data_IF_719641232657
#
_entry.id   IF_719641232657
#
_cell.length_a   1.000
_cell.length_b   1.000
_cell.length_c   1.000
_cell.angle_alpha   90.00
_cell.angle_beta   90.00
_cell.angle_gamma   90.00
#
_symmetry.space_group_name_H-M   'P 1'
#
loop_
_entity.id
_entity.type
_entity.pdbx_description
1 polymer ?
#
# COMPACT_ATOMS: atom_id res chain seq x y z
N UNK A 1 -27.29 -14.39 -9.65
CA UNK A 1 -26.99 -15.10 -9.11
C UNK A 1 -26.88 -16.86 -9.44
N UNK A 2 -25.75 -16.65 -9.91
CA UNK A 2 -24.65 -18.08 -10.18
C UNK A 2 -23.67 -18.46 -8.92
N UNK A 3 -24.24 -19.79 -9.17
CA UNK A 3 -23.50 -20.57 -7.50
C UNK A 3 -22.31 -21.41 -8.69
N UNK A 4 -21.81 -21.15 -9.18
CA UNK A 4 -20.30 -21.87 -10.05
C UNK A 4 -19.18 -21.45 -9.39
N UNK A 5 -18.29 -22.38 -9.74
CA UNK A 5 -17.26 -22.42 -9.71
C UNK A 5 -15.98 -21.11 -10.12
N UNK A 6 -16.56 -20.90 -11.37
CA UNK A 6 -16.06 -19.75 -11.52
C UNK A 6 -16.26 -18.54 -11.14
N UNK A 7 -17.66 -18.25 -10.80
CA UNK A 7 -17.69 -17.33 -10.05
C UNK A 7 -17.08 -17.33 -8.89
N UNK A 8 -17.17 -17.59 -8.37
CA UNK A 8 -15.58 -17.68 -7.14
C UNK A 8 -14.67 -17.05 -7.27
N UNK A 9 -14.12 -17.91 -8.47
CA UNK A 9 -13.03 -17.59 -9.26
C UNK A 9 -12.60 -16.14 -9.85
N UNK A 10 -14.37 -15.40 -10.02
CA UNK A 10 -14.34 -14.14 -10.40
C UNK A 10 -14.48 -13.20 -9.92
N UNK A 11 -15.04 -13.51 -8.75
CA UNK A 11 -15.11 -12.83 -7.46
C UNK A 11 -13.35 -12.61 -6.26
N UNK A 12 -13.15 -13.97 -6.11
CA UNK A 12 -11.77 -13.97 -5.86
C UNK A 12 -10.94 -12.60 -6.21
N UNK A 13 -10.75 -12.97 -7.63
CA UNK A 13 -9.65 -12.15 -8.44
C UNK A 13 -10.41 -10.84 -8.30
N UNK A 14 -11.51 -10.62 -8.28
CA UNK A 14 -12.56 -8.51 -8.12
C UNK A 14 -11.85 -8.44 -6.81
N UNK A 15 -12.03 -9.43 -5.80
CA UNK A 15 -12.19 -8.90 -4.25
C UNK A 15 -10.42 -8.95 -4.07
N UNK A 16 -9.79 -9.51 -4.54
CA UNK A 16 -8.06 -8.42 -4.78
C UNK A 16 -7.87 -7.42 -4.59
N UNK A 17 -8.37 -6.73 -6.09
CA UNK A 17 -8.35 -5.44 -6.29
C UNK A 17 -9.40 -4.56 -5.69
N UNK A 18 -10.56 -5.23 -5.28
CA UNK A 18 -11.49 -4.65 -3.84
C UNK A 18 -10.64 -4.48 -2.57
N UNK A 19 -9.76 -5.52 -2.56
CA UNK A 19 -8.78 -4.93 -1.18
C UNK A 19 -7.97 -4.27 -1.23
N UNK A 20 -6.79 -3.76 -2.55
CA UNK A 20 -6.28 -2.47 -3.04
C UNK A 20 -6.86 -1.16 -2.72
N UNK A 21 -8.21 -1.28 -3.38
CA UNK A 21 -8.91 -0.09 -3.18
C UNK A 21 -9.00 0.76 -2.03
N UNK A 22 -9.47 -0.20 -0.97
CA UNK A 22 -9.93 -0.33 0.23
C UNK A 22 -8.54 0.27 1.24
N UNK A 23 -7.44 -0.46 0.92
CA UNK A 23 -6.17 -0.02 1.66
C UNK A 23 -6.09 1.32 1.13
N UNK A 24 -5.87 1.97 -0.14
CA UNK A 24 -5.30 2.62 -0.74
C UNK A 24 -6.31 4.10 -0.07
N UNK A 25 -7.89 3.81 -0.28
CA UNK A 25 -8.81 4.85 0.23
C UNK A 25 -8.62 4.70 2.23
N UNK A 26 -8.21 3.86 2.54
CA UNK A 26 -7.32 3.58 3.92
C UNK A 26 -6.44 4.65 4.31
N UNK A 27 -5.95 4.31 3.58
CA UNK A 27 -4.22 5.32 3.08
C UNK A 27 -4.65 6.69 2.74
N UNK A 28 -5.74 7.23 2.27
CA UNK A 28 -6.42 8.58 2.23
C UNK A 28 -6.82 9.48 3.16
N UNK A 29 -7.33 8.48 4.14
CA UNK A 29 -8.08 8.61 5.33
C UNK A 29 -7.13 8.84 6.51
N UNK A 30 -5.87 7.69 6.27
CA UNK A 30 -5.03 8.29 6.88
C UNK A 30 -4.29 9.57 7.14
N UNK A 31 -4.07 10.14 6.13
CA UNK A 31 -3.66 11.45 5.48
C UNK A 31 -5.02 12.49 5.79
N UNK A 32 -6.16 12.38 6.35
CA UNK A 32 -7.33 12.96 6.42
C UNK A 32 -7.83 13.58 5.08
N UNK A 33 -7.44 12.94 3.73
CA UNK A 33 -7.56 13.27 2.48
C UNK A 33 -8.93 12.83 1.73
N UNK A 34 -9.74 12.02 2.40
CA UNK A 34 -11.11 11.70 2.02
C UNK A 34 -12.15 12.82 2.11
N UNK A 35 -12.17 13.23 3.09
CA UNK A 35 -13.21 14.55 3.54
C UNK A 35 -12.51 15.84 4.40
N UNK A 36 -12.97 16.96 4.41
CA UNK A 36 -12.91 17.68 5.06
C UNK A 36 -13.10 17.98 6.67
N UNK A 37 -14.25 17.54 6.49
CA UNK A 37 -14.18 16.87 8.12
C UNK A 37 -13.55 15.61 8.85
N UNK A 38 -12.82 15.82 9.52
CA UNK A 38 -11.92 15.16 10.66
C UNK A 38 -12.71 13.97 10.75
N UNK A 39 -14.21 14.21 11.28
CA UNK A 39 -14.59 13.37 12.21
C UNK A 39 -15.21 12.06 10.77
N UNK A 40 -15.89 12.55 9.81
CA UNK A 40 -16.28 11.90 8.66
C UNK A 40 -15.08 10.68 8.25
N UNK A 41 -14.36 11.70 8.33
CA UNK A 41 -12.89 10.81 7.38
C UNK A 41 -12.54 10.39 8.50
N UNK A 42 -12.55 9.84 9.49
CA UNK A 42 -11.76 8.93 10.46
C UNK A 42 -12.85 7.91 10.57
N UNK A 43 -14.22 8.31 10.69
CA UNK A 43 -15.52 7.47 10.82
C UNK A 43 -15.16 6.48 9.52
N UNK A 44 -15.36 6.59 8.14
CA UNK A 44 -15.55 6.59 7.00
C UNK A 44 -13.97 5.40 7.02
N UNK A 45 -13.04 6.06 7.27
CA UNK A 45 -11.77 5.61 6.98
C UNK A 45 -11.56 3.72 7.68
N UNK A 46 -11.98 4.71 9.28
CA UNK A 46 -11.71 3.20 10.04
C UNK A 46 -13.05 1.94 9.92
N UNK A 47 -14.42 2.58 10.29
CA UNK A 47 -15.04 1.41 10.12
C UNK A 47 -15.53 0.77 8.40
N UNK A 48 -15.72 1.56 7.31
CA UNK A 48 -16.00 1.16 6.11
C UNK A 48 -14.72 0.99 5.06
N UNK A 49 -13.43 1.29 5.45
CA UNK A 49 -12.32 1.19 4.53
C UNK A 49 -11.30 0.04 5.06
N UNK A 50 -10.74 0.26 6.21
CA UNK A 50 -9.50 -0.08 7.05
C UNK A 50 -10.28 -1.84 7.90
N UNK A 51 -10.81 -1.56 8.38
CA UNK A 51 -11.40 -2.52 9.15
C UNK A 51 -12.07 -3.77 8.43
N UNK A 52 -12.93 -3.91 7.48
CA UNK A 52 -13.48 -4.67 6.68
C UNK A 52 -11.86 -5.37 5.94
N UNK A 53 -10.76 -4.60 6.01
CA UNK A 53 -9.47 -4.85 5.29
C UNK A 53 -8.50 -5.27 6.12
N UNK A 54 -8.92 -5.78 7.98
CA UNK A 54 -7.75 -6.18 8.69
C UNK A 54 -6.70 -5.16 9.01
N UNK A 55 -7.27 -4.29 8.53
CA UNK A 55 -6.42 -2.65 8.76
C UNK A 55 -6.98 -2.25 9.99
N UNK A 56 -5.60 -1.78 11.04
CA UNK A 56 -6.35 -0.65 12.25
C UNK A 56 -5.63 0.47 11.76
N UNK A 57 -6.71 1.23 11.36
CA UNK A 57 -6.32 2.49 10.36
C UNK A 57 -5.87 4.30 11.22
N UNK A 58 -5.97 3.72 12.94
CA UNK A 58 -5.09 4.68 13.65
C UNK A 58 -3.79 4.53 13.81
N UNK A 59 -3.46 3.01 13.93
CA UNK A 59 -2.17 2.51 14.39
C UNK A 59 -1.25 2.77 13.10
N UNK A 60 -2.20 2.61 11.88
CA UNK A 60 -1.27 2.75 10.45
C UNK A 60 -0.95 4.09 9.97
N UNK A 61 -2.06 4.96 10.63
CA UNK A 61 -1.70 6.14 10.01
C UNK A 61 -0.43 6.63 10.91
N UNK A 62 -0.41 6.48 12.51
CA UNK A 62 0.81 6.44 13.35
C UNK A 62 2.74 6.23 12.43
N UNK A 63 1.83 4.85 12.01
CA UNK A 63 3.64 4.14 11.29
C UNK A 63 3.65 4.72 9.86
N UNK A 64 2.99 5.31 9.25
CA UNK A 64 2.55 5.36 8.26
C UNK A 64 3.29 7.44 7.86
N UNK A 65 3.13 7.91 9.09
CA UNK A 65 3.84 8.82 9.13
C UNK A 65 5.18 9.15 9.65
N UNK A 66 5.21 8.12 10.32
CA UNK A 66 6.89 7.61 11.05
C UNK A 66 7.80 7.06 9.86
N UNK A 67 6.54 6.36 8.46
CA UNK A 67 7.51 6.25 7.28
C UNK A 67 7.86 7.35 6.45
N UNK A 68 6.69 8.34 6.01
CA UNK A 68 7.52 9.15 5.65
C UNK A 68 8.47 10.42 6.20
N UNK A 69 8.36 10.14 7.28
CA UNK A 69 9.53 11.09 8.39
C UNK A 69 11.21 10.40 8.31
N UNK A 70 11.39 9.21 8.62
CA UNK A 70 12.35 8.56 8.24
C UNK A 70 12.76 7.37 7.05
N UNK A 71 11.82 8.02 5.71
CA UNK A 71 12.13 6.95 4.96
C UNK A 71 13.42 6.19 4.34
N UNK A 72 13.32 4.73 4.48
CA UNK A 72 14.34 4.00 4.58
C UNK A 72 15.42 4.41 5.63
N UNK A 73 15.30 5.28 7.06
CA UNK A 73 15.99 5.57 7.72
C UNK A 73 15.73 4.35 8.71
N UNK A 74 16.35 3.93 9.68
CA UNK A 74 16.58 2.79 10.70
C UNK A 74 15.48 2.42 11.73
N UNK A 75 14.81 4.00 12.01
CA UNK A 75 13.19 3.84 12.56
C UNK A 75 12.06 4.07 11.65
N UNK A 76 12.48 3.55 10.46
CA UNK A 76 11.42 3.48 9.49
C UNK A 76 10.52 1.73 9.57
N UNK A 77 9.26 1.94 10.01
CA UNK A 77 8.82 0.82 10.39
C UNK A 77 8.17 -0.35 9.47
N UNK A 78 8.29 0.50 8.29
CA UNK A 78 8.23 -0.55 7.17
C UNK A 78 9.30 -1.60 6.31
N UNK A 79 10.42 -0.53 6.60
CA UNK A 79 11.68 -1.13 6.31
C UNK A 79 12.00 -2.47 5.79
N UNK A 80 10.91 -3.28 6.67
CA UNK A 80 11.85 -4.59 6.39
C UNK A 80 10.71 -5.53 5.10
N UNK A 81 9.73 -4.31 4.88
CA UNK A 81 8.98 -5.03 3.05
C UNK A 81 9.98 -5.12 2.01
N UNK A 82 10.87 -3.60 2.36
CA UNK A 82 11.60 -3.53 1.12
C UNK A 82 12.97 -3.31 0.86
N UNK A 83 13.43 -3.51 2.21
CA UNK A 83 15.08 -3.97 2.30
C UNK A 83 15.62 -4.87 2.05
N UNK A 84 17.08 -4.49 1.70
CA UNK A 84 17.36 -5.54 1.13
C UNK A 84 17.15 -5.97 -0.52
N UNK A 85 17.24 -4.81 -0.95
CA UNK A 85 17.01 -5.14 -2.93
C UNK A 85 18.16 -3.85 -3.35
N UNK A 86 18.32 -4.69 -4.48
CA UNK A 86 18.23 -5.66 -5.18
C UNK A 86 18.75 -7.37 -4.63
N UNK A 87 17.71 -7.91 -5.15
CA UNK A 87 17.78 -9.39 -4.21
C UNK A 87 17.90 -10.42 -5.42
N UNK A 88 18.42 -11.41 -5.02
CA UNK A 88 18.47 -12.45 -6.35
C UNK A 88 16.94 -13.21 -6.34
N UNK A 89 16.74 -13.62 -7.88
CA UNK A 89 15.24 -13.78 -8.11
C UNK A 89 14.82 -14.92 -7.30
N UNK A 90 15.40 -15.85 -6.84
CA UNK A 90 14.78 -16.93 -6.05
C UNK A 90 14.45 -17.00 -4.45
N UNK A 91 15.05 -15.79 -4.21
CA UNK A 91 14.68 -14.68 -2.80
C UNK A 91 13.21 -13.71 -3.07
N UNK A 92 13.01 -13.20 -3.90
CA UNK A 92 11.98 -12.77 -4.46
C UNK A 92 11.11 -13.43 -4.66
N UNK A 93 10.98 -14.64 -5.26
CA UNK A 93 9.89 -15.64 -5.39
C UNK A 93 9.23 -16.49 -3.95
N UNK A 94 10.48 -16.62 -3.28
CA UNK A 94 10.05 -17.03 -1.91
C UNK A 94 9.25 -16.26 -1.40
N UNK A 95 9.19 -15.06 -1.39
CA UNK A 95 8.89 -13.81 -0.32
C UNK A 95 7.45 -13.60 -1.05
N UNK A 96 7.02 -13.74 -2.69
CA UNK A 96 6.06 -14.30 -3.19
C UNK A 96 5.18 -15.11 -2.57
N UNK A 97 5.70 -16.47 -2.71
CA UNK A 97 4.98 -17.53 -2.54
C UNK A 97 4.68 -17.49 -0.79
N UNK A 98 5.48 -17.30 -0.03
CA UNK A 98 4.73 -17.24 1.23
C UNK A 98 3.44 -16.13 1.34
N UNK A 99 3.30 -15.22 0.48
CA UNK A 99 2.00 -14.05 0.61
C UNK A 99 1.44 -15.00 -0.03
N UNK A 100 0.95 -16.05 -1.25
CA UNK A 100 0.52 -16.55 -1.91
C UNK A 100 -0.40 -17.39 -1.35
N UNK A 101 0.44 -17.98 -0.39
CA UNK A 101 -0.16 -19.72 0.10
C UNK A 101 -0.60 -18.62 1.75
N UNK A 102 -0.64 -17.94 2.03
CA UNK A 102 -1.25 -17.40 3.37
C UNK A 102 -0.53 -16.94 4.58
N UNK A 103 1.27 -17.44 4.30
CA UNK A 103 1.55 -17.52 5.80
C UNK A 103 1.88 -16.09 6.53
N UNK A 104 2.14 -15.49 5.78
CA UNK A 104 2.07 -13.51 5.56
C UNK A 104 0.60 -13.52 6.61
N UNK A 105 -0.43 -13.95 5.78
CA UNK A 105 -2.01 -13.49 6.73
C UNK A 105 -1.84 -14.04 8.00
N UNK A 106 -1.54 -15.16 8.14
CA UNK A 106 -1.25 -16.45 9.48
C UNK A 106 -0.61 -15.29 10.48
N UNK A 107 0.10 -15.27 9.93
CA UNK A 107 1.09 -13.66 11.24
C UNK A 107 0.16 -12.64 11.33
N UNK A 108 -0.33 -12.20 10.90
CA UNK A 108 -1.12 -10.79 10.92
C UNK A 108 -1.77 -11.22 12.19
N UNK A 109 -3.23 -12.20 12.11
CA UNK A 109 -4.05 -12.74 12.22
C UNK A 109 -3.54 -12.88 13.73
N UNK A 110 -2.68 -14.10 13.79
CA UNK A 110 -2.17 -13.98 14.92
C UNK A 110 -1.28 -13.05 16.01
N UNK A 111 -1.30 -11.80 14.98
CA UNK A 111 -0.86 -10.34 15.63
C UNK A 111 -1.93 -9.91 16.19
N UNK A 112 -3.11 -10.14 15.39
CA UNK A 112 -4.29 -9.46 15.73
C UNK A 112 -5.07 -9.94 16.80
N UNK A 113 -5.05 -11.23 17.01
CA UNK A 113 -5.62 -12.11 18.09
C UNK A 113 -4.60 -11.42 19.76
N UNK A 114 -3.35 -11.37 18.96
CA UNK A 114 -2.53 -10.86 20.52
C UNK A 114 -2.89 -9.56 21.24
N UNK A 115 -3.22 -9.18 20.14
CA UNK A 115 -3.42 -7.62 20.29
C UNK A 115 -5.15 -7.39 21.04
N UNK A 116 -5.71 -7.94 20.64
CA UNK A 116 -7.34 -8.23 21.22
C UNK A 116 -7.10 -8.76 22.58
N UNK A 117 -6.17 -10.02 22.54
CA UNK A 117 -6.09 -10.50 24.19
C UNK A 117 -5.63 -9.19 25.31
N UNK A 118 -4.60 -8.31 24.38
CA UNK A 118 -3.92 -7.42 25.35
C UNK A 118 -4.64 -5.92 25.58
N UNK A 119 -6.37 -5.54 24.95
CA UNK A 119 -7.02 -5.46 25.38
C UNK A 119 -7.71 -4.02 23.99
N UNK A 120 -6.64 -4.19 22.70
CA UNK A 120 -6.35 -3.25 22.18
C UNK A 120 -7.72 -2.88 21.29
N UNK A 121 -8.51 -1.76 21.33
CA UNK A 121 -9.96 -0.91 21.08
C UNK A 121 -9.98 -1.27 19.64
N UNK A 122 -8.63 -0.85 18.46
CA UNK A 122 -8.89 -1.18 16.87
C UNK A 122 -8.96 -2.42 16.76
N UNK A 123 -8.23 -3.53 17.59
CA UNK A 123 -8.30 -5.18 17.36
C UNK A 123 -9.71 -5.76 17.49
N UNK A 124 -10.06 -4.65 18.54
CA UNK A 124 -11.72 -5.58 18.76
C UNK A 124 -12.88 -4.77 17.85
N UNK A 125 -12.40 -3.47 17.55
CA UNK A 125 -13.45 -3.30 16.25
C UNK A 125 -13.35 -3.97 15.08
N UNK A 126 -12.26 -4.14 14.71
CA UNK A 126 -11.69 -4.91 13.74
C UNK A 126 -12.55 -6.49 13.56
N UNK A 127 -12.56 -7.01 14.62
CA UNK A 127 -13.07 -8.48 14.64
C UNK A 127 -14.28 -8.01 14.27
N UNK A 128 -14.80 -7.07 15.43
CA UNK A 128 -16.74 -7.00 15.59
C UNK A 128 -17.18 -6.80 13.92
N UNK A 129 -16.13 -5.92 12.85
CA UNK A 129 -17.01 -5.93 11.65
C UNK A 129 -16.64 -6.86 10.60
N UNK A 130 -15.31 -7.59 11.49
CA UNK A 130 -15.72 -9.20 10.67
C UNK A 130 -16.48 -10.08 11.13
N UNK A 131 -17.31 -9.89 12.53
CA UNK A 131 -18.27 -10.84 12.74
C UNK A 131 -19.27 -10.39 11.78
N UNK A 132 -20.26 -8.95 11.97
CA UNK A 132 -21.01 -8.78 11.50
C UNK A 132 -21.12 -8.80 9.70
N UNK A 133 -19.77 -9.08 9.13
CA UNK A 133 -19.81 -9.34 7.37
C UNK A 133 -19.77 -10.59 7.13
N UNK A 134 -19.18 -11.72 8.43
CA UNK A 134 -19.76 -12.69 8.38
C UNK A 134 -21.29 -13.54 8.58
N UNK A 135 -22.18 -12.67 9.52
CA UNK A 135 -22.95 -12.73 10.25
C UNK A 135 -24.00 -12.35 9.03
N UNK A 136 -23.35 -11.15 8.07
CA UNK A 136 -24.26 -10.59 7.57
C UNK A 136 -24.44 -11.72 5.79
N UNK A 137 -23.26 -12.24 5.62
CA UNK A 137 -22.78 -13.37 4.41
C UNK A 137 -23.77 -14.48 4.71
N UNK A 138 -24.01 -14.91 5.71
CA UNK A 138 -24.74 -16.22 6.43
C UNK A 138 -26.62 -15.60 6.01
N UNK A 139 -26.83 -14.68 6.64
CA UNK A 139 -28.45 -13.67 7.09
C UNK A 139 -28.93 -13.86 5.35
N UNK A 140 -27.88 -13.85 4.29
CA UNK A 140 -28.00 -13.51 2.73
C UNK A 140 -28.03 -14.79 1.90
N UNK A 141 -27.39 -15.85 3.12
CA UNK A 141 -27.17 -17.59 2.25
C UNK A 141 -26.16 -18.13 1.46
N UNK A 142 -25.29 -16.89 2.05
CA UNK A 142 -24.01 -16.82 0.92
C UNK A 142 -22.80 -16.99 1.67
N UNK A 143 -22.63 -17.86 2.68
CA UNK A 143 -21.56 -17.40 3.46
C UNK A 143 -20.40 -17.37 2.68
N UNK A 144 -20.01 -18.70 1.84
CA UNK A 144 -18.99 -18.64 0.92
C UNK A 144 -18.25 -17.23 0.33
N UNK A 145 -19.06 -16.36 0.16
CA UNK A 145 -18.50 -15.00 -0.07
C UNK A 145 -17.78 -14.28 0.78
N UNK A 146 -17.73 -14.27 2.17
CA UNK A 146 -17.02 -14.13 3.32
C UNK A 146 -15.54 -15.11 3.79
N UNK A 147 -16.06 -16.61 3.00
CA UNK A 147 -14.48 -17.30 2.61
C UNK A 147 -13.96 -17.15 1.49
N UNK A 148 -14.32 -16.74 0.55
CA UNK A 148 -13.66 -15.67 -0.75
C UNK A 148 -13.04 -14.48 -0.21
N UNK A 149 -13.75 -13.96 0.30
CA UNK A 149 -13.25 -12.27 1.11
C UNK A 149 -12.04 -12.64 1.66
N UNK A 150 -11.52 -13.15 2.36
CA UNK A 150 -10.68 -13.80 3.45
C UNK A 150 -9.62 -14.01 3.16
N UNK A 151 -9.74 -15.31 1.87
CA UNK A 151 -8.90 -15.58 1.24
C UNK A 151 -8.48 -14.58 -0.25
N UNK A 152 -8.89 -13.89 -0.72
CA UNK A 152 -8.55 -12.53 -1.44
C UNK A 152 -7.51 -11.94 -0.70
N UNK A 153 -7.78 -11.20 0.36
CA UNK A 153 -7.47 -10.75 1.47
C UNK A 153 -6.20 -11.52 2.08
N UNK A 154 -5.94 -12.68 2.08
CA UNK A 154 -5.15 -13.52 2.50
C UNK A 154 -3.90 -13.85 1.47
N UNK A 155 -3.89 -14.29 0.64
CA UNK A 155 -3.33 -14.40 -0.80
C UNK A 155 -3.23 -13.69 -1.80
N UNK A 156 -4.14 -12.87 -2.78
CA UNK A 156 -3.91 -12.10 -3.73
C UNK A 156 -3.73 -10.87 -2.68
N UNK A 157 -4.17 -10.02 -2.58
CA UNK A 157 -3.76 -9.01 -1.93
C UNK A 157 -2.52 -8.97 -1.64
N UNK A 158 -2.19 -10.20 -0.48
CA UNK A 158 -0.91 -9.71 0.40
C UNK A 158 0.57 -9.97 -0.90
N UNK A 159 0.47 -10.51 -2.13
CA UNK A 159 1.18 -10.27 -3.13
C UNK A 159 0.99 -9.31 -4.22
N UNK A 160 0.17 -8.32 -4.26
CA UNK A 160 -0.05 -7.63 -5.30
C UNK A 160 0.45 -6.41 -3.90
N UNK A 161 0.24 -6.20 -2.72
CA UNK A 161 0.69 -5.74 -1.92
C UNK A 161 2.72 -5.20 -1.48
N UNK A 162 2.73 -6.51 -1.89
CA UNK A 162 4.47 -6.68 -1.19
C UNK A 162 4.96 -6.16 -2.65
N UNK A 163 4.39 -6.63 -4.30
CA UNK A 163 5.21 -6.48 -5.15
C UNK A 163 4.83 -4.65 -5.05
N UNK A 164 4.02 -3.88 -4.93
CA UNK A 164 3.84 -2.18 -4.83
C UNK A 164 4.49 -1.88 -4.00
N UNK A 165 4.89 -2.19 -2.54
CA UNK A 165 5.86 -1.79 -1.58
C UNK A 165 7.38 -1.90 -1.63
N UNK A 166 7.35 -3.26 -2.79
CA UNK A 166 9.34 -3.40 -3.40
C UNK A 166 8.90 -2.45 -4.53
N UNK A 167 7.71 -2.04 -5.23
CA UNK A 167 8.05 -1.10 -7.03
C UNK A 167 8.48 0.07 -6.25
N UNK A 168 8.10 0.60 -5.04
CA UNK A 168 7.75 2.13 -4.70
C UNK A 168 9.12 2.65 -3.83
N UNK A 169 9.97 1.17 -3.22
CA UNK A 169 11.13 2.29 -2.31
C UNK A 169 12.27 0.94 -2.16
N UNK A 170 11.82 -0.84 -2.72
CA UNK A 170 13.45 -1.44 -2.99
C UNK A 170 14.47 -1.26 -3.44
N UNK A 171 15.13 -1.32 -3.21
CA UNK A 171 17.10 -0.98 -3.28
C UNK A 171 16.76 0.47 -3.16
N UNK A 172 15.95 1.39 -2.86
CA UNK A 172 16.57 2.87 -2.43
C UNK A 172 17.26 2.86 -0.71
N UNK A 173 17.57 4.34 -0.90
CA UNK A 173 18.68 4.90 0.28
C UNK A 173 18.05 6.26 1.05
N UNK A 174 18.73 5.91 2.24
CA UNK A 174 17.95 6.95 2.99
C UNK A 174 18.54 8.29 2.25
N UNK A 175 17.61 9.45 2.14
CA UNK A 175 18.28 10.85 2.18
C UNK A 175 17.00 11.61 1.93
N UNK A 176 17.31 12.78 2.11
CA UNK A 176 16.40 13.91 1.80
C UNK A 176 16.09 14.12 0.88
N UNK A 177 16.38 13.54 -0.49
CA UNK A 177 15.64 13.96 -1.59
C UNK A 177 15.23 12.78 -2.01
N UNK A 178 13.73 13.32 -2.13
CA UNK A 178 12.52 11.90 -2.36
C UNK A 178 13.00 11.13 -3.38
N UNK A 179 14.04 11.67 -4.52
CA UNK A 179 14.25 10.85 -5.48
C UNK A 179 15.07 9.57 -5.47
N UNK A 180 15.69 9.59 -3.91
CA UNK A 180 16.71 8.51 -3.88
C UNK A 180 15.69 7.74 -2.87
N UNK A 181 14.99 7.93 -2.00
CA UNK A 181 13.98 6.95 -1.39
C UNK A 181 12.69 6.63 -1.90
N UNK A 182 12.31 6.72 -3.24
CA UNK A 182 11.23 6.56 -4.03
C UNK A 182 11.02 6.62 -5.32
N UNK A 183 10.53 5.07 -5.83
CA UNK A 183 10.61 4.92 -7.26
C UNK A 183 9.65 5.77 -8.05
N UNK A 184 9.68 5.85 -9.52
CA UNK A 184 8.93 6.57 -10.75
C UNK A 184 8.72 5.03 -11.14
N UNK A 185 7.25 4.49 -11.60
CA UNK A 185 6.81 3.21 -11.93
C UNK A 185 5.79 3.62 -12.89
N UNK A 186 5.85 3.42 -14.28
CA UNK A 186 4.52 3.75 -15.03
C UNK A 186 3.27 2.83 -15.03
N UNK A 187 2.28 3.23 -14.71
CA UNK A 187 1.06 2.44 -14.43
C UNK A 187 0.40 1.58 -15.41
N UNK A 188 0.47 0.39 -15.70
CA UNK A 188 -0.54 -0.53 -16.59
C UNK A 188 -2.12 -0.66 -16.51
N UNK A 189 -2.99 -0.76 -16.79
CA UNK A 189 -4.45 -0.72 -16.71
C UNK A 189 -4.55 -2.38 -15.32
N UNK A 190 -3.73 -3.38 -15.78
CA UNK A 190 -3.57 -4.05 -14.46
C UNK A 190 -3.11 -3.75 -13.49
N UNK A 191 -1.87 -2.71 -12.92
CA UNK A 191 -1.55 -2.74 -11.83
C UNK A 191 -2.49 -1.52 -10.99
N UNK A 192 -3.20 -0.38 -12.46
CA UNK A 192 -4.25 0.31 -11.73
C UNK A 192 -5.67 -0.31 -11.24
N UNK A 193 -6.16 -1.70 -11.44
CA UNK A 193 -6.81 -2.70 -11.37
C UNK A 193 -6.47 -3.16 -9.64
N UNK A 194 -4.97 -3.93 -9.27
CA UNK A 194 -4.78 -4.84 -8.52
C UNK A 194 -3.76 -4.50 -7.80
N UNK A 195 -2.63 -3.54 -7.53
CA UNK A 195 -1.83 -2.82 -7.17
C UNK A 195 -1.74 -1.12 -6.62
N UNK A 196 -2.02 -0.57 -7.64
CA UNK A 196 -2.16 0.99 -7.31
C UNK A 196 -3.18 1.61 -7.84
N UNK A 197 -4.74 1.68 -7.38
CA UNK A 197 -5.65 2.24 -7.96
C UNK A 197 -5.67 3.58 -7.33
N UNK A 198 -6.66 4.44 -7.77
CA UNK A 198 -6.65 5.83 -7.33
C UNK A 198 -4.94 6.92 -7.41
N UNK A 199 -4.46 6.24 -9.04
CA UNK A 199 -3.40 7.35 -8.82
C UNK A 199 -2.39 6.87 -7.90
N UNK A 200 -2.52 6.00 -7.36
CA UNK A 200 -1.61 6.06 -6.34
C UNK A 200 -0.13 5.63 -6.38
N UNK A 201 0.03 5.27 -7.65
CA UNK A 201 1.43 4.83 -8.24
C UNK A 201 2.50 5.94 -8.31
N UNK A 202 1.92 6.89 -8.36
CA UNK A 202 2.68 8.46 -8.60
C UNK A 202 3.16 8.46 -7.48
N UNK A 203 3.74 7.52 -6.76
CA UNK A 203 4.29 7.44 -5.61
C UNK A 203 5.32 8.15 -4.60
N UNK A 204 5.75 8.94 -5.94
CA UNK A 204 7.27 9.48 -5.39
C UNK A 204 6.71 10.92 -5.46
N UNK A 205 5.47 11.84 -6.35
CA UNK A 205 4.85 12.69 -5.73
C UNK A 205 4.28 12.80 -4.99
N UNK A 206 3.49 11.62 -4.29
CA UNK A 206 2.88 11.73 -2.57
C UNK A 206 4.17 11.74 -1.92
N UNK A 207 5.26 11.24 -1.33
CA UNK A 207 6.65 11.42 -0.91
C UNK A 207 7.13 12.82 -1.03
N UNK A 208 6.67 13.75 -2.30
CA UNK A 208 6.97 14.96 -2.01
C UNK A 208 6.07 15.53 -1.43
N UNK A 209 5.20 15.33 -1.69
CA UNK A 209 3.70 16.21 -0.76
C UNK A 209 2.62 15.55 -0.39
N UNK A 210 2.47 14.75 0.64
CA UNK A 210 1.80 14.30 1.73
C UNK A 210 0.47 14.32 2.08
N UNK A 211 -0.20 15.73 1.66
CA UNK A 211 -1.18 16.70 1.34
C UNK A 211 -2.04 16.63 0.25
N UNK A 212 -1.31 16.18 -0.63
CA UNK A 212 -1.39 16.31 -2.11
C UNK A 212 -2.77 15.09 -2.09
N UNK A 213 -4.16 15.35 -1.93
CA UNK A 213 -5.19 14.13 -2.15
C UNK A 213 -4.95 13.29 -3.87
N UNK A 214 -4.98 11.84 -3.80
CA UNK A 214 -4.30 10.62 -4.56
C UNK A 214 -5.40 11.13 -6.11
N UNK A 215 -6.32 12.15 -6.47
CA UNK A 215 -7.07 12.55 -7.18
C UNK A 215 -5.89 13.46 -8.33
N UNK A 216 -4.96 14.57 -7.30
CA UNK A 216 -3.95 15.59 -8.31
C UNK A 216 -2.81 15.16 -8.10
N UNK A 217 -2.08 13.81 -7.68
CA UNK A 217 -1.17 13.14 -7.92
C UNK A 217 -0.64 13.41 -9.29
N UNK A 218 -1.60 12.71 -10.41
CA UNK A 218 -1.29 13.16 -12.13
C UNK A 218 -0.90 14.30 -12.61
N UNK A 219 -1.34 15.37 -11.74
CA UNK A 219 -0.79 16.55 -11.69
C UNK A 219 0.52 17.63 -11.16
N UNK A 220 0.48 16.75 -10.24
CA UNK A 220 1.51 17.08 -9.28
C UNK A 220 2.98 16.11 -10.08
N UNK A 221 2.58 14.86 -10.52
CA UNK A 221 3.91 14.21 -11.26
C UNK A 221 4.45 14.92 -12.48
N UNK A 222 2.96 15.48 -13.04
CA UNK A 222 3.68 15.84 -14.34
C UNK A 222 4.10 17.42 -14.06
N UNK A 223 4.28 18.53 -13.03
CA UNK A 223 4.71 19.24 -12.60
C UNK A 223 5.71 19.31 -12.43
N UNK A 224 6.27 18.61 -11.39
CA UNK A 224 7.55 17.64 -11.19
C UNK A 224 8.69 17.16 -12.55
N UNK A 225 7.86 16.56 -13.46
CA UNK A 225 8.04 16.25 -15.00
C UNK A 225 8.91 17.53 -15.40
N UNK A 226 7.85 18.59 -15.89
CA UNK A 226 7.67 19.99 -16.36
C UNK A 226 8.77 20.72 -15.82
N UNK A 227 9.51 20.49 -14.59
CA UNK A 227 10.39 21.38 -14.04
C UNK A 227 11.75 20.52 -14.29
N UNK A 228 11.50 19.33 -14.78
CA UNK A 228 13.29 18.51 -14.55
C UNK A 228 13.25 17.78 -13.47
N UNK A 229 12.88 18.05 -12.41
CA UNK A 229 13.23 17.57 -11.54
C UNK A 229 13.04 15.94 -11.41
N UNK A 230 11.71 15.30 -11.91
CA UNK A 230 11.57 13.73 -12.58
C UNK A 230 12.10 13.62 -14.18
N UNK A 231 12.98 13.27 -14.20
CA UNK A 231 13.58 12.82 -15.75
C UNK A 231 13.16 11.24 -15.66
N UNK A 232 12.88 10.77 -16.94
CA UNK A 232 13.30 9.22 -17.50
C UNK A 232 14.65 8.77 -16.75
N UNK A 233 15.33 9.01 -16.66
CA UNK A 233 16.57 8.42 -15.78
C UNK A 233 15.97 7.81 -14.43
N UNK A 234 15.03 8.39 -13.79
CA UNK A 234 14.64 7.34 -12.49
C UNK A 234 13.24 6.90 -12.88
N UNK A 235 12.88 7.24 -14.39
CA UNK A 235 11.62 6.34 -14.33
C UNK A 235 11.60 5.00 -15.02
N UNK A 236 11.29 4.21 -14.44
CA UNK A 236 10.46 3.12 -15.41
C UNK A 236 9.75 2.55 -15.58
N UNK A 237 9.29 2.25 -17.03
CA UNK A 237 8.45 2.03 -18.24
C UNK A 237 7.48 1.31 -17.67
N UNK A 238 7.46 0.39 -16.82
CA UNK A 238 6.44 -0.53 -16.15
C UNK A 238 6.91 -1.32 -14.83
N UNK A 239 5.76 -1.99 -14.39
CA UNK A 239 6.43 -2.95 -12.76
C UNK A 239 7.13 -3.84 -13.45
N UNK A 240 6.99 -4.41 -15.02
CA UNK A 240 7.87 -5.87 -15.10
C UNK A 240 9.69 -5.00 -15.49
N UNK A 241 9.70 -4.01 -15.88
CA UNK A 241 10.36 -3.63 -16.02
C UNK A 241 11.51 -3.47 -14.64
N UNK A 242 10.83 -2.74 -13.89
CA UNK A 242 11.23 -2.44 -12.23
C UNK A 242 11.59 -3.93 -11.71
N UNK A 243 10.70 -5.13 -11.50
CA UNK A 243 10.87 -5.85 -10.97
C UNK A 243 12.10 -6.77 -11.39
N UNK A 244 12.38 -6.99 -12.70
CA UNK A 244 13.33 -6.97 -13.41
C UNK A 244 14.80 -6.58 -13.05
N UNK A 245 15.07 -5.32 -12.61
CA UNK A 245 15.93 -4.75 -12.31
C UNK A 245 16.00 -5.08 -10.26
N UNK A 246 15.22 -4.62 -9.69
CA UNK A 246 14.87 -5.34 -8.35
C UNK A 246 15.47 -6.84 -7.54
N UNK A 247 15.03 -7.48 -9.31
CA UNK A 247 15.93 -9.37 -9.01
C UNK A 247 17.23 -9.75 -9.68
N UNK A 248 17.92 -8.10 -10.32
CA UNK A 248 18.90 -7.86 -10.82
C UNK A 248 20.01 -7.38 -10.14
N UNK A 249 21.27 -6.78 -10.71
CA UNK A 249 22.54 -6.16 -9.67
C UNK A 249 22.00 -4.19 -9.58
N UNK A 250 21.27 -4.31 -10.48
CA UNK A 250 21.03 -2.90 -10.57
C UNK A 250 19.37 -2.09 -10.36
N UNK A 251 19.25 -1.14 -9.87
CA UNK A 251 18.19 0.11 -9.38
C UNK A 251 18.56 1.25 -10.10
N UNK A 252 17.59 2.14 -10.78
CA UNK A 252 17.71 3.20 -11.25
C UNK A 252 17.66 4.41 -9.75
N UNK A 253 18.94 4.61 -9.95
CA UNK A 253 18.99 5.91 -8.91
C UNK A 253 19.64 7.34 -9.85
N UNK A 254 19.21 8.20 -9.39
CA UNK A 254 19.36 9.46 -10.23
C UNK A 254 20.65 10.03 -9.75
N UNK A 255 21.19 10.79 -10.71
CA UNK A 255 22.97 11.15 -10.96
C UNK A 255 22.54 12.60 -10.10
N UNK A 256 22.85 12.42 -8.57
CA UNK A 256 22.81 13.70 -8.01
C UNK A 256 23.50 14.79 -7.72
N UNK A 257 24.62 14.43 -9.05
CA UNK A 257 25.71 15.43 -8.90
C UNK A 257 25.32 17.15 -9.86
N UNK A 258 24.22 17.19 -9.56
CA UNK A 258 23.80 18.46 -10.11
C UNK A 258 22.14 19.21 -9.59
N UNK A 259 21.85 18.41 -8.36
CA UNK A 259 20.29 18.58 -8.19
C UNK A 259 20.87 20.10 -6.01
N UNK A 260 20.47 21.02 -6.83
CA UNK A 260 20.64 22.23 -5.64
C UNK A 260 19.80 21.69 -4.33
N UNK A 261 19.69 21.48 -3.40
CA UNK A 261 19.32 21.23 -2.39
C UNK A 261 17.72 22.16 -1.95
N UNK A 262 16.57 21.70 -2.61
CA UNK A 262 15.33 21.94 -2.85
C UNK A 262 14.67 22.00 -1.08
N UNK A 263 14.87 23.27 -0.15
CA UNK A 263 14.29 23.24 1.04
C UNK A 263 12.78 22.63 1.16
N UNK A 264 13.13 21.44 1.79
CA UNK A 264 11.68 20.98 2.06
C UNK A 264 10.76 21.77 3.04
N UNK A 265 9.60 22.63 2.09
CA UNK A 265 8.95 23.32 3.78
C UNK A 265 7.99 22.15 4.34
N UNK A 266 8.48 21.84 5.37
CA UNK A 266 7.66 21.39 6.79
C UNK A 266 6.66 21.97 6.95
N UNK A 267 5.47 21.84 6.47
CA UNK A 267 4.41 22.50 6.98
C UNK A 267 4.35 21.92 8.62
N UNK A 268 4.63 22.28 9.64
CA UNK A 268 4.30 22.30 11.13
C UNK A 268 2.61 21.73 10.93
N UNK A 269 2.57 20.96 10.94
CA UNK A 269 0.89 20.53 12.22
C UNK A 269 0.65 20.04 13.38
N UNK A 270 0.91 21.41 14.17
CA UNK A 270 0.78 21.17 15.73
C UNK A 270 -0.38 22.03 15.53
N UNK A 271 -1.85 21.57 15.64
CA UNK A 271 -2.56 21.11 16.55
C UNK A 271 -3.70 20.10 15.90
#
# INVERSE_FOLDING_TARGET
YVNTWWSYLLAFLSLGGGHARLNILGHEAAHRLLFSNRRANDLVGRWLLSYPSYQAMLAYRRSHFAHHRDEMGPEEPDLSLYSGYPTPLDSWRRKLRRDATGISAYKNFRGLFRAVRKGALEARQILLVQVVMLGASIAVMRPLMYVVWVLAWSTLWRVSNRARSIAEHGGMIQSADRRLTTHVVRQSLTARMWMVPYNTGWHLAHHVDMGVPWRNLPKLHAELVASGWVTEAIEYPSYRAFWKAATSATVKQPDVAGAGQGRSSMLNFDD
#
